data_IF_925580012199
#
_entry.id   IF_925580012199
#
_cell.length_a   1.000
_cell.length_b   1.000
_cell.length_c   1.000
_cell.angle_alpha   90.00
_cell.angle_beta   90.00
_cell.angle_gamma   90.00
#
_symmetry.space_group_name_H-M   'P 1'
#
loop_
_entity.id
_entity.type
_entity.pdbx_description
1 polymer ?
#
# COMPACT_ATOMS: atom_id res chain seq x y z
N UNK A 1 13.50 5.11 -7.37
CA UNK A 1 13.50 6.59 -7.51
C UNK A 1 12.92 7.03 -8.58
N UNK A 2 11.84 7.29 -8.35
CA UNK A 2 11.12 8.94 -9.08
C UNK A 2 12.14 9.93 -9.63
N UNK A 3 12.46 10.11 -10.80
CA UNK A 3 13.06 11.24 -11.05
C UNK A 3 12.46 12.48 -11.29
N UNK A 4 10.99 13.03 -10.99
CA UNK A 4 9.75 13.34 -11.16
C UNK A 4 9.89 14.35 -9.45
N UNK A 5 10.53 13.38 -8.87
CA UNK A 5 10.19 14.05 -7.33
C UNK A 5 12.05 14.49 -6.79
N UNK A 6 12.64 14.83 -7.89
CA UNK A 6 14.18 15.28 -7.62
C UNK A 6 14.73 16.92 -7.60
N UNK A 7 13.28 17.96 -7.70
CA UNK A 7 12.95 18.68 -7.54
C UNK A 7 12.08 19.63 -6.89
N UNK A 8 12.40 20.96 -6.41
CA UNK A 8 11.32 21.80 -5.43
C UNK A 8 10.05 21.90 -5.97
N UNK A 9 9.77 21.49 -6.97
CA UNK A 9 8.35 21.34 -7.90
C UNK A 9 8.40 20.26 -8.10
N UNK A 10 7.10 19.53 -8.11
CA UNK A 10 6.44 18.19 -8.94
C UNK A 10 5.75 18.90 -10.03
N UNK A 11 5.88 17.73 -10.96
CA UNK A 11 4.77 17.74 -12.06
C UNK A 11 3.70 17.40 -11.64
N UNK A 12 2.22 17.75 -12.89
CA UNK A 12 0.84 17.69 -12.20
C UNK A 12 0.61 16.12 -12.22
N UNK A 13 1.32 15.09 -13.10
CA UNK A 13 0.80 13.76 -12.75
C UNK A 13 1.08 13.26 -11.74
N UNK A 14 2.62 13.46 -11.09
CA UNK A 14 2.90 13.00 -10.18
C UNK A 14 2.13 13.38 -8.86
N UNK A 15 1.78 14.77 -8.69
CA UNK A 15 0.73 15.24 -7.65
C UNK A 15 -0.60 14.86 -7.75
N UNK A 16 -1.15 14.50 -8.92
CA UNK A 16 -2.27 13.93 -9.11
C UNK A 16 -2.06 11.90 -8.80
N UNK A 17 -0.64 12.01 -8.82
CA UNK A 17 -0.68 10.26 -8.36
C UNK A 17 -0.60 10.14 -6.56
N UNK A 18 0.07 11.34 -6.09
CA UNK A 18 -0.23 11.58 -4.66
C UNK A 18 -1.57 11.75 -3.63
N UNK A 19 -1.99 12.58 -4.39
CA UNK A 19 -3.66 13.16 -3.96
C UNK A 19 -4.52 12.09 -4.35
N UNK A 20 -4.20 11.63 -5.29
CA UNK A 20 -5.44 10.14 -5.71
C UNK A 20 -5.15 9.17 -4.03
N UNK A 21 -4.26 8.92 -4.03
CA UNK A 21 -3.46 7.81 -3.03
C UNK A 21 -3.89 8.52 -1.96
N UNK A 22 -3.84 9.55 -1.21
CA UNK A 22 -4.51 9.70 -0.14
C UNK A 22 -6.11 10.25 0.28
N UNK A 23 -6.69 10.79 -1.27
CA UNK A 23 -7.94 10.98 -1.31
C UNK A 23 -8.46 9.81 -1.02
N UNK A 24 -8.29 8.53 -1.88
CA UNK A 24 -8.87 7.25 -2.54
C UNK A 24 -8.86 6.72 -0.39
N UNK A 25 -7.71 6.93 0.46
CA UNK A 25 -7.49 6.46 1.38
C UNK A 25 -8.66 6.95 2.42
N UNK A 26 -8.63 8.01 2.81
CA UNK A 26 -9.69 8.87 3.27
C UNK A 26 -11.47 8.70 2.74
N UNK A 27 -11.52 8.44 1.58
CA UNK A 27 -13.04 8.09 1.22
C UNK A 27 -13.16 6.71 1.75
N UNK A 28 -12.07 5.40 1.96
CA UNK A 28 -12.06 4.46 2.58
C UNK A 28 -12.65 4.71 3.69
N UNK A 29 -12.41 5.43 4.45
CA UNK A 29 -11.96 5.78 5.84
C UNK A 29 -14.11 6.27 5.80
N UNK A 30 -14.36 6.84 5.13
CA UNK A 30 -16.12 7.33 4.88
C UNK A 30 -17.11 5.89 4.78
N UNK A 31 -16.55 5.29 3.75
CA UNK A 31 -17.05 3.90 3.70
C UNK A 31 -16.86 2.96 5.05
N UNK A 32 -16.57 2.89 6.47
CA UNK A 32 -16.09 2.59 7.40
C UNK A 32 -15.14 1.62 7.26
N UNK A 33 -14.02 1.73 6.37
CA UNK A 33 -13.11 1.12 6.15
C UNK A 33 -11.64 1.33 7.44
N UNK A 34 -11.40 0.15 8.15
CA UNK A 34 -10.44 0.96 9.40
C UNK A 34 -8.70 0.73 8.39
N UNK A 35 -7.84 1.37 9.22
CA UNK A 35 -6.70 0.48 8.58
C UNK A 35 -6.23 -1.13 8.36
N UNK A 36 -5.86 -1.49 7.74
CA UNK A 36 -5.27 -2.45 7.30
C UNK A 36 -3.84 -2.41 7.12
N UNK A 37 -3.01 -2.64 8.18
CA UNK A 37 -1.45 -2.82 8.27
C UNK A 37 -0.98 -3.96 7.71
N UNK A 38 -1.52 -4.87 8.19
CA UNK A 38 -1.45 -6.42 7.40
C UNK A 38 -1.21 -6.23 5.51
N UNK A 39 -1.39 -5.32 5.11
CA UNK A 39 -1.98 -5.34 3.74
C UNK A 39 -0.39 -5.26 2.82
N UNK A 40 0.32 -4.58 3.22
CA UNK A 40 2.00 -4.20 2.96
C UNK A 40 2.98 -5.71 2.71
N UNK A 41 2.84 -6.43 3.73
CA UNK A 41 3.29 -7.72 4.12
C UNK A 41 2.72 -8.85 3.09
N UNK A 42 1.24 -8.46 2.29
CA UNK A 42 0.71 -9.62 1.44
C UNK A 42 1.48 -9.17 -0.27
N UNK A 43 2.32 -8.43 -0.51
CA UNK A 43 3.41 -8.74 -1.67
C UNK A 43 4.98 -9.61 -1.38
N UNK A 44 5.51 -10.30 -1.79
CA UNK A 44 6.71 -10.45 -1.48
C UNK A 44 8.02 -9.35 -2.48
N UNK A 45 8.80 -9.23 -1.38
CA UNK A 45 9.63 -7.92 -1.54
C UNK A 45 10.16 -8.12 -2.93
N UNK A 46 10.59 -9.12 -3.13
CA UNK A 46 11.29 -9.46 -5.16
C UNK A 46 10.19 -9.22 -5.67
N UNK A 47 8.85 -9.37 -5.74
CA UNK A 47 7.99 -8.93 -6.57
C UNK A 47 7.51 -7.55 -6.94
N UNK A 48 7.77 -6.62 -5.52
CA UNK A 48 7.79 -4.98 -5.67
C UNK A 48 8.85 -4.36 -6.58
N UNK A 49 9.83 -5.51 -6.57
CA UNK A 49 10.94 -4.73 -7.94
C UNK A 49 11.00 -5.11 -9.18
N UNK A 50 9.73 -5.96 -9.31
CA UNK A 50 9.41 -6.27 -10.67
C UNK A 50 8.14 -5.62 -11.17
N UNK A 51 8.92 -5.24 -12.18
CA UNK A 51 7.87 -3.78 -13.29
C UNK A 51 6.44 -4.43 -13.79
N UNK A 52 6.52 -5.76 -14.46
CA UNK A 52 5.19 -6.75 -14.67
C UNK A 52 4.45 -7.16 -13.62
N UNK A 53 4.93 -6.96 -12.04
CA UNK A 53 4.29 -6.91 -10.97
C UNK A 53 3.61 -6.34 -10.21
N UNK A 54 4.26 -5.26 -10.45
CA UNK A 54 3.84 -4.02 -10.20
C UNK A 54 2.71 -3.29 -11.03
N UNK A 55 2.99 -3.33 -12.16
CA UNK A 55 2.39 -2.66 -13.05
C UNK A 55 0.85 -3.80 -13.31
N UNK A 56 0.50 -4.89 -12.80
CA UNK A 56 -0.54 -6.17 -12.93
C UNK A 56 -1.03 -5.73 -11.34
N UNK A 57 -0.81 -5.41 -9.97
CA UNK A 57 -1.42 -5.14 -8.95
C UNK A 57 -1.58 -3.71 -8.86
N UNK A 58 -1.00 -2.70 -9.54
CA UNK A 58 -1.34 -1.35 -9.74
C UNK A 58 -0.52 -1.08 -8.43
N UNK A 59 -0.06 -1.03 -7.76
CA UNK A 59 0.38 -0.23 -6.34
C UNK A 59 1.22 -1.43 -5.68
N UNK A 60 1.88 -0.94 -4.37
CA UNK A 60 2.94 -1.63 -3.35
C UNK A 60 2.11 -2.25 -2.09
N UNK A 61 0.82 -2.43 -1.81
CA UNK A 61 -0.06 -3.34 -1.10
C UNK A 61 -1.17 -3.89 -1.77
N UNK A 62 -1.75 -4.59 -0.95
CA UNK A 62 -3.40 -5.07 -1.55
C UNK A 62 -4.39 -4.71 -1.02
N UNK A 63 -4.27 -3.65 0.03
CA UNK A 63 -4.93 -2.52 0.36
C UNK A 63 -4.35 -1.12 0.51
N UNK A 64 -5.16 0.05 -0.13
CA UNK A 64 -5.48 1.09 0.17
C UNK A 64 -5.29 1.96 1.85
N UNK A 65 -6.08 0.62 2.44
CA UNK A 65 -6.37 1.29 3.96
C UNK A 65 -4.94 1.30 4.77
N UNK A 66 -3.85 0.31 4.11
CA UNK A 66 -2.27 0.71 4.69
C UNK A 66 -1.72 1.89 4.83
N UNK A 67 -0.91 2.06 5.71
CA UNK A 67 0.34 3.18 5.48
C UNK A 67 1.56 2.79 5.00
N UNK A 68 1.32 1.79 3.80
CA UNK A 68 2.35 1.11 2.66
C UNK A 68 2.77 2.37 1.94
N UNK A 69 3.96 3.09 2.42
CA UNK A 69 4.81 3.95 1.37
C UNK A 69 5.12 4.06 -0.09
N UNK A 70 5.24 5.01 -0.67
CA UNK A 70 6.10 5.13 -2.09
C UNK A 70 6.86 3.67 -2.28
N UNK A 71 7.17 2.69 -3.45
CA UNK A 71 7.80 1.71 -3.09
C UNK A 71 9.43 2.33 -2.88
N UNK A 72 9.44 1.96 -2.10
CA UNK A 72 11.30 1.94 -1.70
C UNK A 72 12.13 1.08 -1.66
N UNK A 73 11.36 -0.07 -2.06
CA UNK A 73 12.33 -1.50 -2.17
C UNK A 73 12.95 -1.18 -3.43
N UNK A 74 12.09 -0.91 -4.63
CA UNK A 74 12.51 -0.54 -6.41
C UNK A 74 13.45 -0.01 -6.25
N UNK A 75 14.59 -0.64 -7.26
CA UNK A 75 16.06 -0.04 -7.43
C UNK A 75 15.61 0.84 -8.92
N UNK A 76 16.97 2.13 -9.23
CA UNK A 76 16.65 2.45 -10.65
C UNK A 76 16.63 1.49 -11.34
N UNK A 77 17.53 0.32 -11.91
CA UNK A 77 17.77 -0.21 -12.67
C UNK A 77 16.15 -1.65 -12.89
N UNK A 78 15.34 -1.51 -11.63
CA UNK A 78 13.61 -2.27 -12.08
C UNK A 78 13.46 -2.07 -13.13
N UNK A 79 13.42 -0.58 -13.26
CA UNK A 79 12.27 0.24 -14.10
C UNK A 79 10.64 0.16 -13.41
N UNK A 80 10.76 0.37 -12.42
CA UNK A 80 9.19 0.17 -11.88
C UNK A 80 8.18 1.47 -12.02
N UNK A 81 7.22 1.27 -12.44
CA UNK A 81 6.65 2.76 -12.30
C UNK A 81 5.43 3.13 -11.88
N UNK A 82 5.20 2.38 -11.27
CA UNK A 82 3.73 1.91 -10.12
C UNK A 82 4.87 1.71 -8.72
N UNK A 83 4.55 3.23 -8.40
CA UNK A 83 5.27 3.46 -6.92
C UNK A 83 4.19 3.68 -6.15
N UNK A 84 3.38 4.15 -6.09
CA UNK A 84 2.18 4.62 -5.35
C UNK A 84 1.29 3.70 -5.01
N UNK A 85 0.25 3.26 -3.28
CA UNK A 85 -0.31 2.50 -3.66
C UNK A 85 -1.74 2.68 -3.74
N UNK A 86 -2.46 2.02 -4.18
CA UNK A 86 -3.77 2.11 -4.92
C UNK A 86 -5.22 1.40 -4.35
N UNK A 87 -6.13 1.44 -4.81
CA UNK A 87 -7.48 0.39 -4.15
C UNK A 87 -6.69 -0.77 -4.63
N UNK A 88 -7.03 -1.70 -3.86
CA UNK A 88 -6.44 -3.33 -3.66
C UNK A 88 -7.23 -4.24 -3.91
N UNK A 89 -7.37 -5.42 -3.81
CA UNK A 89 -7.55 -6.34 -3.91
C UNK A 89 -8.09 -6.57 -2.86
N UNK A 90 -8.04 -6.31 -1.68
CA UNK A 90 -8.45 -6.47 -0.30
C UNK A 90 -9.75 -5.34 -0.42
N UNK A 91 -9.37 -3.96 -0.65
CA UNK A 91 -10.56 -3.11 -0.33
C UNK A 91 -11.55 -3.34 -1.54
N UNK A 92 -11.58 -3.89 -2.79
CA UNK A 92 -12.67 -4.24 -3.24
C UNK A 92 -13.26 -5.25 -2.70
N UNK A 93 -12.71 -6.22 -1.85
CA UNK A 93 -13.53 -7.63 -1.05
C UNK A 93 -14.38 -7.15 -0.31
N UNK A 94 -13.56 -6.30 0.83
CA UNK A 94 -14.63 -5.51 1.91
C UNK A 94 -15.35 -4.02 1.60
N UNK A 95 -15.20 -3.64 0.27
CA UNK A 95 -16.83 -3.14 -0.20
C UNK A 95 -17.83 -4.14 -0.57
N UNK A 96 -16.93 -5.19 -1.56
CA UNK A 96 -18.59 -5.51 -1.83
C UNK A 96 -18.57 -6.70 -0.55
N UNK A 97 -18.00 -6.88 0.47
CA UNK A 97 -18.16 -7.74 1.57
C UNK A 97 -19.36 -7.05 1.83
N UNK A 98 -19.40 -5.53 2.40
CA UNK A 98 -19.93 -4.50 3.67
C UNK A 98 -21.55 -4.12 2.72
N UNK A 99 -21.45 -4.06 1.60
CA UNK A 99 -21.94 -3.19 0.29
C UNK A 99 -23.08 -3.90 -0.41
N UNK A 100 -22.81 -5.31 -0.71
CA UNK A 100 -23.77 -6.03 -1.48
C UNK A 100 -24.98 -6.66 -1.06
N UNK A 101 -25.94 -5.65 -1.80
CA UNK A 101 -27.23 -5.92 -1.99
C UNK A 101 -27.38 -7.87 -2.09
N UNK A 102 -28.24 -8.42 -1.06
CA UNK A 102 -28.20 -9.52 -0.68
C UNK A 102 -29.88 -9.61 -0.94
N UNK A 103 -30.54 -10.45 -1.86
CA UNK A 103 -31.88 -10.50 -1.64
C UNK A 103 -32.63 -11.11 -0.25
N UNK A 104 -32.92 -11.19 0.79
CA UNK A 104 -32.83 -11.24 1.99
C UNK A 104 -34.01 -10.53 2.76
N UNK A 105 -34.31 -11.36 3.61
CA UNK A 105 -35.65 -10.54 4.60
C UNK A 105 -35.03 -9.72 5.96
N UNK A 106 -34.00 -11.12 6.43
CA UNK A 106 -33.38 -10.68 8.12
C UNK A 106 -32.14 -10.71 7.97
N UNK A 107 -31.25 -9.47 7.77
CA UNK A 107 -30.22 -9.28 8.09
C UNK A 107 -29.18 -10.14 8.77
N UNK A 108 -29.64 -11.54 9.69
CA UNK A 108 -29.29 -12.34 10.23
C UNK A 108 -28.98 -13.63 8.56
N UNK A 109 -29.63 -13.45 7.79
CA UNK A 109 -29.99 -14.53 6.62
C UNK A 109 -28.49 -14.26 6.03
N UNK A 110 -27.97 -12.93 5.71
CA UNK A 110 -26.78 -13.03 4.74
C UNK A 110 -25.58 -12.92 5.46
N UNK A 111 -26.14 -13.49 7.05
CA UNK A 111 -24.35 -13.72 7.54
C UNK A 111 -23.43 -15.47 6.88
N UNK A 112 -24.33 -16.84 6.57
CA UNK A 112 -23.82 -17.77 5.63
C UNK A 112 -22.89 -17.20 4.43
N UNK A 113 -23.55 -16.62 3.83
CA UNK A 113 -23.40 -16.38 2.63
C UNK A 113 -21.93 -15.10 2.74
N UNK A 114 -21.98 -14.00 3.80
CA UNK A 114 -20.94 -13.82 4.52
C UNK A 114 -19.57 -14.35 4.52
N UNK A 115 -19.87 -15.57 5.31
CA UNK A 115 -18.82 -15.99 6.03
C UNK A 115 -18.22 -17.21 5.12
N UNK A 116 -19.28 -17.21 3.70
CA UNK A 116 -18.69 -18.50 3.12
C UNK A 116 -17.39 -17.28 2.07
N UNK A 117 -17.76 -16.52 1.98
CA UNK A 117 -16.80 -15.28 1.01
C UNK A 117 -15.68 -15.27 2.17
N UNK A 118 -15.45 -14.97 3.37
CA UNK A 118 -14.41 -15.18 3.64
C UNK A 118 -13.52 -16.50 4.40
N UNK A 119 -14.17 -17.51 4.21
CA UNK A 119 -13.77 -18.94 4.06
C UNK A 119 -13.17 -19.04 3.00
N UNK A 120 -13.35 -18.84 1.67
CA UNK A 120 -13.47 -18.61 0.61
C UNK A 120 -11.65 -18.26 0.12
N UNK A 121 -11.93 -17.02 1.01
CA UNK A 121 -10.07 -16.28 0.90
C UNK A 121 -9.34 -16.74 2.06
N UNK A 122 -9.78 -17.55 2.87
CA UNK A 122 -8.82 -18.08 3.99
C UNK A 122 -7.44 -18.44 3.74
N UNK A 123 -6.52 -17.84 4.23
CA UNK A 123 -4.95 -18.35 3.88
C UNK A 123 -4.54 -17.38 2.79
N UNK A 124 -5.37 -16.61 1.76
CA UNK A 124 -5.12 -15.96 0.60
C UNK A 124 -4.21 -14.59 1.41
N UNK A 125 -3.33 -14.20 0.99
CA UNK A 125 -2.62 -12.97 2.04
C UNK A 125 -3.03 -11.82 1.69
N UNK A 126 -3.80 -12.64 0.11
CA UNK A 126 -4.28 -11.14 -0.38
C UNK A 126 -5.66 -10.21 0.03
N UNK A 127 -6.31 -11.47 0.69
CA UNK A 127 -7.41 -10.44 2.06
C UNK A 127 -6.95 -10.97 3.05
N UNK A 128 -5.56 -10.68 3.66
CA UNK A 128 -5.55 -10.97 5.08
C UNK A 128 -5.80 -9.30 5.65
N UNK A 129 -6.48 -9.20 6.68
CA UNK A 129 -6.71 -8.07 7.63
C UNK A 129 -5.55 -7.83 9.02
N UNK A 130 -4.35 -6.96 9.17
CA UNK A 130 -4.24 -6.77 10.35
C UNK A 130 -4.33 -5.36 10.53
N UNK A 131 -4.88 -5.22 11.65
CA UNK A 131 -5.22 -3.80 12.93
C UNK A 131 -4.04 -3.38 12.95
N UNK A 132 -4.04 -2.05 13.19
CA UNK A 132 -3.35 -1.36 13.20
C UNK A 132 -2.93 -1.15 14.97
N UNK A 133 -1.35 -1.79 14.78
CA UNK A 133 -0.94 -1.64 16.47
C UNK A 133 -0.15 -0.83 17.05
N UNK A 134 -0.72 -1.06 18.54
CA UNK A 134 -0.22 0.31 19.03
C UNK A 134 1.20 0.41 19.62
N UNK A 135 2.10 1.15 18.64
CA UNK A 135 3.57 1.57 18.55
C UNK A 135 4.05 1.24 20.25
N UNK A 136 3.49 1.05 21.26
CA UNK A 136 3.67 0.95 22.37
C UNK A 136 3.95 -0.46 23.01
N UNK A 137 3.09 -1.07 22.58
CA UNK A 137 3.10 -2.34 22.62
C UNK A 137 2.39 -3.84 21.43
N UNK A 138 3.36 -3.63 20.29
CA UNK A 138 3.11 -4.36 18.99
C UNK A 138 2.98 -5.70 19.08
N UNK A 139 1.92 -6.42 18.87
CA UNK A 139 2.00 -7.50 18.62
C UNK A 139 2.27 -8.31 17.67
N UNK A 140 1.68 -7.95 16.41
CA UNK A 140 2.33 -8.73 14.92
C UNK A 140 3.44 -7.74 14.03
N UNK A 141 4.62 -8.28 13.87
CA UNK A 141 4.91 -7.67 12.84
C UNK A 141 4.94 -7.23 12.23
N UNK A 142 4.09 -8.08 11.45
CA UNK A 142 2.98 -8.09 9.81
C UNK A 142 2.18 -6.86 9.78
N UNK A 143 1.79 -6.29 10.68
CA UNK A 143 1.00 -5.19 10.63
C UNK A 143 1.35 -3.58 11.63
N UNK A 144 3.18 -3.68 10.62
CA UNK A 144 3.78 -2.63 10.95
C UNK A 144 3.27 -1.21 9.81
N UNK A 145 3.26 0.38 10.77
CA UNK A 145 3.23 1.23 9.63
C UNK A 145 4.46 1.36 9.04
N UNK A 146 4.17 1.86 7.34
CA UNK A 146 5.22 2.36 7.07
C UNK A 146 6.66 1.15 6.69
N UNK A 147 5.91 0.16 6.55
CA UNK A 147 6.68 -1.31 5.81
C UNK A 147 6.21 -1.58 4.30
N UNK A 148 7.30 -2.58 3.80
CA UNK A 148 6.58 -2.87 2.86
C UNK A 148 7.31 -4.63 2.65
N UNK A 149 6.70 -5.11 1.77
CA UNK A 149 6.57 -6.47 1.60
C UNK A 149 6.86 -7.62 2.74
N UNK A 150 6.88 -8.33 2.09
CA UNK A 150 6.92 -9.72 3.78
C UNK A 150 8.21 -10.32 4.19
N UNK A 151 9.39 -9.18 4.03
CA UNK A 151 10.33 -9.49 4.55
C UNK A 151 11.02 -7.64 4.91
N UNK A 152 11.09 -7.60 5.69
CA UNK A 152 11.24 -6.15 6.53
C UNK A 152 12.92 -5.99 6.74
N UNK A 153 13.61 -6.63 6.85
CA UNK A 153 14.98 -6.70 6.74
C UNK A 153 15.41 -6.37 5.02
N UNK A 154 14.91 -7.17 4.02
CA UNK A 154 15.25 -7.39 3.10
C UNK A 154 14.52 -5.86 2.37
N UNK A 155 13.36 -5.34 2.44
CA UNK A 155 13.06 -4.40 2.28
C UNK A 155 13.98 -3.13 2.75
N UNK A 156 14.48 -2.96 4.10
CA UNK A 156 15.37 -2.06 4.33
C UNK A 156 16.57 -1.78 3.85
N UNK A 157 17.31 -3.20 3.29
CA UNK A 157 18.68 -2.88 2.89
C UNK A 157 18.10 -2.39 1.20
N UNK A 158 16.99 -2.35 0.57
CA UNK A 158 17.01 -1.55 -0.55
C UNK A 158 16.47 -0.49 -0.27
N UNK A 159 15.86 -0.31 0.67
CA UNK A 159 15.48 1.41 1.45
C UNK A 159 17.14 2.31 1.96
N UNK A 160 17.95 1.19 2.18
CA UNK A 160 19.06 1.74 2.27
C UNK A 160 20.21 2.15 1.26
N UNK A 161 20.06 1.30 0.22
CA UNK A 161 20.44 1.11 -1.04
C UNK A 161 20.13 2.73 -2.12
N UNK A 162 18.78 3.24 -1.94
CA UNK A 162 18.35 4.01 -2.20
C UNK A 162 18.79 5.09 -1.46
N UNK A 163 18.84 5.32 -0.03
CA UNK A 163 19.23 6.72 0.60
C UNK A 163 20.43 6.77 0.23
N UNK A 164 21.33 5.83 0.01
CA UNK A 164 22.45 6.00 -0.14
C UNK A 164 22.85 6.87 -1.43
N UNK A 165 21.82 6.58 -2.40
CA UNK A 165 21.72 7.32 -3.49
C UNK A 165 21.47 8.70 -3.55
N UNK A 166 20.12 9.03 -2.55
CA UNK A 166 19.71 10.45 -2.48
C UNK A 166 20.11 11.46 -1.53
N UNK A 167 21.06 10.75 -0.43
CA UNK A 167 21.57 11.25 0.53
C UNK A 167 22.34 12.56 0.14
N UNK A 168 23.63 11.87 -1.10
CA UNK A 168 24.53 12.91 -1.66
C UNK A 168 24.21 13.96 -2.50
N UNK A 169 22.69 14.11 -2.85
CA UNK A 169 22.20 14.24 -4.38
C UNK A 169 20.89 15.62 -3.46
N UNK A 170 20.71 15.26 -2.47
CA UNK A 170 19.49 16.31 -1.79
C UNK A 170 19.91 17.96 -1.49
N UNK A 171 20.44 18.23 -1.43
CA UNK A 171 20.77 19.94 -1.75
C UNK A 171 21.17 20.22 -3.15
N UNK A 172 21.66 19.63 -4.31
CA UNK A 172 21.37 19.97 -5.21
C UNK A 172 19.87 19.78 -6.02
N UNK A 173 18.95 18.73 -5.43
CA UNK A 173 17.48 18.72 -5.76
C UNK A 173 16.95 19.57 -5.37
N UNK A 174 17.31 20.15 -4.16
CA UNK A 174 16.16 21.28 -3.52
C UNK A 174 16.32 22.26 -3.20
N UNK A 175 17.92 22.74 -3.42
CA UNK A 175 18.15 24.16 -3.30
C UNK A 175 17.50 24.95 -4.47
N UNK A 176 17.41 26.17 -4.22
CA UNK A 176 16.40 27.11 -5.13
C UNK A 176 16.94 28.46 -4.99
N UNK A 177 17.34 29.33 -6.02
CA UNK A 177 17.83 30.50 -5.98
C UNK A 177 16.73 31.51 -4.81
N UNK A 178 18.21 32.02 -3.95
CA UNK A 178 17.68 32.91 -2.59
C UNK A 178 16.99 32.38 -1.16
N UNK A 179 17.31 30.69 -1.54
CA UNK A 179 17.17 30.26 -0.16
C UNK A 179 18.02 29.37 0.40
#
# INVERSE_FOLDING_TARGET
IDPRARANTFDDAYMASAIRFVSSHEVGHTFGLKHNMGASSSFPVDSLRSKTFTARMGGTASSIMDYARFNYVAQPEDEVERITPVIGVYDKFAINWAYRWLDVKDPHEELPVLNQWITKHSGDKMYWYGEQQDPKDPIDPRSQDEDLGDDVIKANRYGIQNLKRIVPNIVAWTEAEGR
#
